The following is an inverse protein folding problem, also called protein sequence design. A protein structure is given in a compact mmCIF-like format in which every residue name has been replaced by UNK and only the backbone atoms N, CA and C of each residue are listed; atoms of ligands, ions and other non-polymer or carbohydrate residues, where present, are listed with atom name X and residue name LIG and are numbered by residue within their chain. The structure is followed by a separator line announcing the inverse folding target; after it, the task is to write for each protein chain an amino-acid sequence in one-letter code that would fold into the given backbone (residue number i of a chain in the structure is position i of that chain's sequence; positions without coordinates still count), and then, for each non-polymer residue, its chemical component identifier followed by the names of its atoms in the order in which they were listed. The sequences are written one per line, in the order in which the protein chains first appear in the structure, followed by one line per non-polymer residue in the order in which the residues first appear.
data_IF_524242575382
#
_entry.id   IF_524242575382
#
_cell.length_a   1.000
_cell.length_b   1.000
_cell.length_c   1.000
_cell.angle_alpha   90.00
_cell.angle_beta   90.00
_cell.angle_gamma   90.00
#
_symmetry.space_group_name_H-M   'P 1'
#
loop_
_entity.id
_entity.type
_entity.pdbx_description
1 polymer ?
#
# COMPACT_ATOMS: atom_id res chain seq x y z
N UNK A 1 -41.70 25.24 55.10
CA UNK A 1 -42.28 24.00 54.11
C UNK A 1 -41.07 24.43 53.35
N UNK A 2 -39.74 24.10 52.78
CA UNK A 2 -38.94 23.83 51.60
C UNK A 2 -38.65 24.69 50.64
N UNK A 3 -37.10 25.00 50.88
CA UNK A 3 -36.80 25.50 50.30
C UNK A 3 -36.01 24.49 49.40
N UNK A 4 -36.22 24.02 48.03
CA UNK A 4 -35.35 23.22 47.07
C UNK A 4 -34.69 23.99 45.72
N UNK A 5 -33.22 24.01 46.41
CA UNK A 5 -31.88 24.83 45.71
C UNK A 5 -31.74 23.61 44.34
N UNK A 6 -31.68 24.61 43.47
CA UNK A 6 -31.10 24.05 42.30
C UNK A 6 -29.07 23.97 42.64
N UNK A 7 -28.49 22.25 42.31
CA UNK A 7 -27.30 22.18 42.43
C UNK A 7 -26.84 21.82 41.22
N UNK A 8 -26.26 22.52 40.49
CA UNK A 8 -25.22 22.25 39.47
C UNK A 8 -24.12 21.70 39.77
N UNK A 9 -23.70 20.52 39.61
CA UNK A 9 -22.29 19.40 39.61
C UNK A 9 -21.71 19.85 38.76
N UNK A 10 -20.41 21.07 38.92
CA UNK A 10 -18.99 20.71 38.39
C UNK A 10 -18.65 19.81 38.35
N UNK A 11 -18.61 19.04 37.20
CA UNK A 11 -17.61 17.54 37.49
C UNK A 11 -16.32 18.24 36.98
N UNK A 12 -15.75 18.54 38.08
CA UNK A 12 -14.06 18.75 37.93
C UNK A 12 -13.30 17.01 37.69
N UNK A 13 -13.13 16.90 36.57
CA UNK A 13 -11.98 15.49 35.99
C UNK A 13 -10.94 15.44 36.81
N UNK A 14 -10.42 13.78 37.48
CA UNK A 14 -9.56 13.65 38.35
C UNK A 14 -8.16 13.93 37.23
N UNK A 15 -7.10 14.31 38.28
CA UNK A 15 -5.59 13.93 37.67
C UNK A 15 -5.45 12.48 36.93
N UNK A 16 -6.27 11.69 37.14
CA UNK A 16 -6.01 10.62 36.41
C UNK A 16 -6.41 10.69 34.96
N UNK A 17 -7.88 10.89 34.91
CA UNK A 17 -8.63 11.07 33.63
C UNK A 17 -8.08 12.35 32.61
N UNK A 18 -6.81 13.03 33.05
CA UNK A 18 -6.30 13.70 32.16
C UNK A 18 -4.89 13.22 31.72
N UNK A 19 -4.38 12.13 32.58
CA UNK A 19 -3.42 11.19 32.74
C UNK A 19 -3.51 10.52 31.45
N UNK A 20 -4.75 9.99 31.60
CA UNK A 20 -5.41 8.90 30.21
C UNK A 20 -5.69 9.74 29.00
N UNK A 21 -5.41 10.65 28.84
CA UNK A 21 -5.78 11.77 27.50
C UNK A 21 -4.85 12.07 27.06
N UNK A 22 -3.18 11.65 27.03
CA UNK A 22 -2.75 11.90 25.98
C UNK A 22 -1.75 10.67 25.32
N UNK A 23 -2.89 9.10 25.40
CA UNK A 23 -2.27 8.28 24.95
C UNK A 23 -3.41 7.90 23.79
N UNK A 24 -4.22 8.51 23.65
CA UNK A 24 -5.52 8.12 23.01
C UNK A 24 -4.97 7.64 21.15
N UNK A 25 -4.06 8.12 20.44
CA UNK A 25 -3.20 8.01 19.04
C UNK A 25 -1.68 8.21 19.09
N UNK A 26 -1.58 7.21 20.07
CA UNK A 26 0.05 6.83 19.82
C UNK A 26 0.46 5.72 18.32
N UNK A 27 0.82 6.49 17.54
CA UNK A 27 1.50 5.57 16.54
C UNK A 27 1.80 4.21 16.35
N UNK A 28 2.13 3.62 15.20
CA UNK A 28 2.78 2.35 15.56
C UNK A 28 3.94 2.56 15.43
N UNK A 29 5.10 2.01 16.46
CA UNK A 29 5.87 2.24 16.82
C UNK A 29 6.98 1.22 15.63
N UNK A 30 8.09 1.06 15.65
CA UNK A 30 8.81 0.03 14.61
C UNK A 30 9.00 -1.07 15.70
N UNK A 31 9.06 -1.50 16.85
CA UNK A 31 8.89 -2.41 17.75
C UNK A 31 7.24 -3.27 17.51
N UNK A 32 6.46 -2.19 17.57
CA UNK A 32 4.93 -2.62 17.29
C UNK A 32 4.80 -3.48 15.55
N UNK A 33 5.72 -2.68 14.51
CA UNK A 33 5.96 -3.48 13.25
C UNK A 33 7.18 -4.49 13.14
N UNK A 34 7.71 -4.68 13.96
CA UNK A 34 8.25 -6.12 13.94
C UNK A 34 7.55 -7.22 14.38
N UNK A 35 6.67 -6.61 15.56
CA UNK A 35 5.93 -7.64 16.11
C UNK A 35 4.97 -7.98 15.31
N UNK A 36 4.08 -7.27 14.82
CA UNK A 36 3.05 -7.31 13.37
C UNK A 36 3.81 -8.73 12.59
N UNK A 37 4.95 -8.26 11.91
CA UNK A 37 5.78 -9.34 11.09
C UNK A 37 6.12 -10.35 11.16
N UNK A 38 6.74 -10.45 12.73
CA UNK A 38 7.00 -11.95 13.50
C UNK A 38 5.30 -12.99 13.72
N UNK A 39 3.90 -12.59 14.40
CA UNK A 39 3.45 -12.79 14.20
C UNK A 39 2.46 -13.30 13.01
N UNK A 40 2.42 -12.50 11.85
CA UNK A 40 2.33 -12.90 10.38
C UNK A 40 3.16 -13.99 9.72
N UNK A 41 4.06 -14.17 9.98
CA UNK A 41 4.71 -15.03 9.55
C UNK A 41 4.69 -16.49 10.54
N UNK A 42 4.03 -16.50 11.61
CA UNK A 42 3.78 -17.25 12.67
C UNK A 42 2.14 -18.04 12.28
N UNK A 43 1.49 -17.40 11.63
CA UNK A 43 0.02 -17.68 11.13
C UNK A 43 -1.17 -16.71 11.91
N UNK A 44 -0.87 -15.90 12.88
CA UNK A 44 -1.99 -15.37 13.51
C UNK A 44 -2.52 -14.77 12.97
N UNK A 45 -3.88 -14.24 13.71
CA UNK A 45 -5.04 -13.82 13.08
C UNK A 45 -4.58 -11.91 13.45
N UNK A 46 -5.14 -10.91 12.75
CA UNK A 46 -5.17 -9.53 13.16
C UNK A 46 -5.86 -9.06 14.94
N UNK A 47 -6.45 -10.25 15.21
CA UNK A 47 -7.36 -10.22 17.10
C UNK A 47 -6.11 -10.77 17.81
N UNK A 48 -5.46 -11.73 17.30
CA UNK A 48 -4.25 -12.06 18.34
C UNK A 48 -3.48 -11.05 18.40
N UNK A 49 -2.91 -10.30 17.01
CA UNK A 49 -2.17 -9.84 17.07
C UNK A 49 -2.59 -7.96 17.84
N UNK A 50 -3.86 -7.85 17.44
CA UNK A 50 -3.53 -6.72 17.67
C UNK A 50 -3.76 -6.90 19.37
N UNK A 51 -3.95 -7.73 19.94
CA UNK A 51 -3.74 -8.40 21.65
C UNK A 51 -2.63 -8.02 22.35
N UNK A 52 -1.51 -8.41 20.98
CA UNK A 52 0.33 -8.57 21.12
C UNK A 52 0.33 -7.44 21.43
N UNK A 53 0.51 -6.39 20.79
CA UNK A 53 0.39 -5.08 20.90
C UNK A 53 -0.30 -4.17 21.45
N UNK A 54 -1.36 -4.45 21.88
CA UNK A 54 -2.45 -3.04 22.69
C UNK A 54 -2.89 -2.52 21.84
N UNK A 55 -3.29 -2.93 20.58
CA UNK A 55 -3.84 -1.92 19.27
C UNK A 55 -5.43 -2.78 19.12
N UNK A 56 -6.50 -1.86 17.97
CA UNK A 56 -7.76 -3.01 17.10
C UNK A 56 -7.04 -3.18 16.55
N UNK A 57 -7.35 -4.61 16.41
CA UNK A 57 -7.27 -5.29 15.01
C UNK A 57 -7.61 -4.65 13.98
N UNK A 58 -8.62 -3.48 13.50
CA UNK A 58 -8.38 -2.87 12.20
C UNK A 58 -7.30 -1.76 12.21
N UNK A 59 -6.58 -1.09 13.35
CA UNK A 59 -5.41 -0.84 13.20
C UNK A 59 -4.15 -1.68 12.65
N UNK A 60 -3.98 -3.16 12.56
CA UNK A 60 -3.46 -3.68 12.37
C UNK A 60 -3.77 -4.19 10.73
N UNK A 61 -4.97 -4.50 10.38
CA UNK A 61 -5.56 -4.67 9.26
C UNK A 61 -5.30 -3.08 8.71
N UNK A 62 -5.69 -2.16 8.68
CA UNK A 62 -5.04 -0.57 8.08
C UNK A 62 -3.51 -0.58 7.95
N UNK A 63 -2.67 -0.78 8.88
CA UNK A 63 -1.18 -1.03 8.13
C UNK A 63 -0.63 -1.86 7.63
N UNK A 64 -1.33 -3.08 7.45
CA UNK A 64 -0.50 -4.22 6.64
C UNK A 64 -1.42 -4.04 5.11
N UNK A 65 -2.47 -3.50 5.57
CA UNK A 65 -3.11 -3.19 3.79
C UNK A 65 -2.64 -1.66 3.35
N UNK A 66 -2.02 -0.98 4.36
CA UNK A 66 -1.02 0.42 3.95
C UNK A 66 0.19 0.12 3.28
N UNK A 67 1.02 -0.97 3.64
CA UNK A 67 2.16 -1.20 3.11
C UNK A 67 2.36 -2.87 3.15
N UNK A 68 1.65 -3.58 2.17
CA UNK A 68 1.70 -4.49 1.39
C UNK A 68 2.99 -4.58 0.25
N UNK A 69 4.12 -5.29 0.23
CA UNK A 69 4.62 -5.53 -0.48
C UNK A 69 4.65 -6.22 -1.73
N UNK A 70 4.52 -6.37 -3.02
CA UNK A 70 4.09 -6.82 -4.09
C UNK A 70 5.47 -7.72 -4.87
N UNK A 71 5.69 -9.18 -4.81
CA UNK A 71 6.80 -9.59 -4.89
C UNK A 71 5.71 -10.38 -6.42
N UNK A 72 6.83 -10.41 -7.70
CA UNK A 72 6.47 -11.37 -8.83
C UNK A 72 7.60 -12.49 -9.11
N UNK A 73 7.89 -13.27 -7.87
CA UNK A 73 9.04 -13.84 -7.96
C UNK A 73 8.14 -15.95 -8.05
N UNK A 74 9.45 -16.85 -8.35
CA UNK A 74 9.40 -17.92 -8.62
C UNK A 74 10.31 -18.57 -8.14
N UNK A 75 10.63 -20.10 -8.41
CA UNK A 75 11.94 -20.88 -8.55
C UNK A 75 12.72 -20.31 -9.55
N UNK A 76 13.68 -20.72 -9.99
CA UNK A 76 14.69 -20.50 -10.72
C UNK A 76 14.08 -22.00 -11.95
N UNK A 77 14.00 -22.96 -12.03
CA UNK A 77 13.36 -23.83 -12.87
C UNK A 77 11.96 -23.00 -13.16
N UNK A 78 11.39 -22.64 -12.48
CA UNK A 78 9.74 -22.28 -12.59
C UNK A 78 9.73 -20.65 -12.26
N UNK A 79 9.96 -19.69 -13.29
CA UNK A 79 10.09 -18.29 -13.22
C UNK A 79 8.07 -17.61 -12.45
N UNK A 80 8.05 -16.47 -11.97
CA UNK A 80 6.76 -15.80 -12.01
C UNK A 80 5.99 -16.28 -13.73
N UNK A 81 4.35 -16.82 -12.99
CA UNK A 81 3.47 -16.93 -14.01
C UNK A 81 2.54 -16.86 -13.61
N UNK A 82 1.32 -15.90 -13.88
CA UNK A 82 -0.08 -15.66 -12.88
C UNK A 82 -0.96 -16.90 -13.84
N UNK A 83 -0.46 -17.35 -14.79
CA UNK A 83 -1.64 -17.99 -15.99
C UNK A 83 -2.57 -18.97 -15.17
N UNK A 84 -3.72 -19.48 -15.39
CA UNK A 84 -4.98 -20.09 -14.07
C UNK A 84 -4.07 -21.43 -15.12
N UNK A 85 -3.65 -21.47 -16.16
CA UNK A 85 -3.29 -22.90 -16.60
C UNK A 85 -2.11 -23.47 -16.71
N UNK A 86 -0.86 -22.55 -16.09
CA UNK A 86 0.81 -22.64 -15.86
C UNK A 86 0.72 -24.22 -15.43
N UNK A 87 0.00 -24.87 -14.86
CA UNK A 87 0.52 -26.14 -14.11
C UNK A 87 0.14 -27.06 -15.08
N UNK A 88 -0.89 -27.06 -16.35
CA UNK A 88 -1.30 -28.29 -16.71
C UNK A 88 -0.84 -27.43 -18.68
N UNK A 89 -0.72 -26.35 -19.16
CA UNK A 89 -1.00 -26.07 -20.38
C UNK A 89 0.41 -26.58 -21.03
N UNK A 90 0.43 -27.27 -21.95
CA UNK A 90 1.00 -28.28 -22.70
C UNK A 90 1.41 -27.55 -24.38
N UNK A 91 0.98 -26.21 -24.52
CA UNK A 91 1.00 -25.68 -25.79
C UNK A 91 2.35 -25.76 -25.99
N UNK A 92 2.68 -25.36 -27.50
CA UNK A 92 4.51 -25.12 -27.61
C UNK A 92 4.13 -23.99 -28.25
N UNK A 93 5.50 -23.60 -28.55
CA UNK A 93 5.86 -22.38 -29.30
C UNK A 93 4.84 -21.05 -29.95
N UNK A 94 4.36 -20.82 -28.41
CA UNK A 94 3.89 -19.37 -28.23
C UNK A 94 4.07 -17.88 -28.86
N UNK A 95 5.44 -18.20 -29.02
CA UNK A 95 6.00 -16.93 -29.15
C UNK A 95 6.81 -17.26 -30.17
N UNK A 96 5.99 -17.95 -31.15
CA UNK A 96 6.74 -18.63 -32.48
C UNK A 96 7.78 -19.41 -32.82
N UNK A 97 8.17 -20.27 -33.66
CA UNK A 97 8.80 -20.86 -33.88
C UNK A 97 10.47 -20.29 -33.81
N UNK A 98 11.04 -18.94 -34.64
CA UNK A 98 11.92 -18.99 -34.51
C UNK A 98 12.33 -18.12 -32.79
N UNK A 99 11.10 -17.50 -32.59
CA UNK A 99 11.51 -16.75 -30.64
C UNK A 99 11.61 -18.13 -29.98
N UNK A 100 10.84 -19.26 -29.94
CA UNK A 100 11.06 -20.19 -29.12
C UNK A 100 12.32 -20.83 -29.30
N UNK A 101 12.82 -21.34 -30.39
CA UNK A 101 13.84 -21.86 -31.16
C UNK A 101 15.03 -21.21 -30.93
N UNK A 102 15.40 -19.99 -31.07
CA UNK A 102 16.81 -18.85 -30.24
C UNK A 102 16.92 -19.04 -28.72
N UNK A 103 15.32 -18.98 -28.18
CA UNK A 103 15.45 -19.02 -26.82
C UNK A 103 16.04 -20.26 -25.74
N UNK A 104 15.74 -21.15 -26.77
CA UNK A 104 15.87 -23.03 -26.79
C UNK A 104 16.94 -23.25 -26.04
N UNK A 105 17.72 -22.19 -27.34
CA UNK A 105 19.66 -22.94 -27.82
C UNK A 105 20.51 -22.33 -26.23
N UNK A 106 19.56 -20.82 -26.11
CA UNK A 106 20.80 -19.93 -25.39
C UNK A 106 20.13 -20.27 -24.21
N UNK A 107 19.09 -20.60 -23.96
CA UNK A 107 18.38 -20.40 -22.35
C UNK A 107 17.29 -21.53 -22.10
N UNK A 108 17.89 -22.81 -21.78
CA UNK A 108 17.07 -23.89 -20.97
C UNK A 108 15.56 -23.64 -21.58
N UNK A 109 15.42 -24.30 -22.91
CA UNK A 109 14.54 -24.97 -23.34
C UNK A 109 12.97 -25.13 -22.87
N UNK A 110 12.39 -23.95 -22.92
CA UNK A 110 10.81 -23.80 -22.38
C UNK A 110 10.39 -23.63 -23.20
N UNK A 111 10.04 -25.59 -23.63
CA UNK A 111 8.69 -25.66 -25.21
C UNK A 111 7.46 -26.07 -24.77
N UNK A 112 6.72 -25.70 -23.08
CA UNK A 112 5.95 -25.75 -22.78
C UNK A 112 5.66 -24.11 -22.35
N UNK A 113 4.29 -24.01 -22.55
CA UNK A 113 3.63 -22.51 -22.22
C UNK A 113 4.03 -22.32 -20.70
N UNK A 114 3.72 -23.46 -20.22
CA UNK A 114 3.51 -23.25 -18.60
C UNK A 114 4.42 -22.71 -18.04
N UNK A 115 5.65 -23.26 -18.78
CA UNK A 115 6.94 -22.79 -18.25
C UNK A 115 7.55 -21.60 -19.01
N UNK A 116 7.22 -21.11 -19.88
CA UNK A 116 7.86 -19.74 -20.71
C UNK A 116 6.90 -18.58 -20.04
N UNK A 117 8.28 -18.08 -19.74
CA UNK A 117 8.35 -16.27 -19.14
C UNK A 117 7.64 -15.33 -19.68
N UNK A 118 7.39 -15.74 -21.28
CA UNK A 118 6.34 -14.83 -22.03
C UNK A 118 4.98 -15.49 -21.73
N UNK A 119 4.40 -16.24 -21.26
CA UNK A 119 3.07 -16.94 -21.26
C UNK A 119 2.32 -15.64 -20.99
N UNK A 120 2.46 -14.94 -20.52
CA UNK A 120 1.61 -13.83 -20.13
C UNK A 120 1.06 -12.88 -21.03
N UNK A 121 2.03 -12.70 -22.26
CA UNK A 121 1.99 -12.03 -23.40
C UNK A 121 1.79 -12.64 -24.48
N UNK A 122 2.44 -13.78 -24.56
CA UNK A 122 2.05 -14.48 -25.59
C UNK A 122 0.88 -15.64 -26.26
N UNK A 123 0.71 -16.02 -24.93
CA UNK A 123 -0.27 -17.18 -24.62
C UNK A 123 -1.26 -16.55 -25.07
N UNK A 124 -2.28 -17.26 -25.99
CA UNK A 124 -3.72 -16.83 -26.67
C UNK A 124 -4.90 -17.18 -25.87
N UNK A 125 -4.63 -18.11 -24.51
CA UNK A 125 -5.76 -18.56 -23.58
C UNK A 125 -5.14 -18.00 -21.89
N UNK A 126 -4.35 -16.86 -22.37
CA UNK A 126 -3.96 -16.55 -20.51
C UNK A 126 -5.14 -15.92 -20.31
N UNK A 127 -5.48 -16.60 -19.05
CA UNK A 127 -6.33 -16.20 -17.91
C UNK A 127 -5.51 -15.83 -16.84
N UNK A 128 -5.89 -14.81 -16.27
CA UNK A 128 -4.89 -14.43 -14.68
C UNK A 128 -5.33 -14.93 -13.13
N UNK A 129 -4.59 -15.73 -12.91
CA UNK A 129 -5.18 -16.49 -11.22
C UNK A 129 -4.74 -15.57 -10.30
N UNK A 130 -5.23 -15.27 -9.52
CA UNK A 130 -4.82 -14.96 -8.61
C UNK A 130 -5.20 -15.33 -7.30
N UNK A 131 -4.14 -15.66 -6.52
CA UNK A 131 -4.42 -16.46 -5.01
C UNK A 131 -5.35 -16.21 -4.16
N UNK A 132 -6.14 -17.33 -3.68
CA UNK A 132 -7.27 -16.96 -3.27
C UNK A 132 -6.94 -16.81 -1.64
N UNK A 133 -6.27 -17.50 -1.62
CA UNK A 133 -5.45 -16.98 0.51
C UNK A 133 -5.45 -15.11 0.86
N UNK A 134 -5.13 -14.74 -0.57
CA UNK A 134 -5.25 -13.07 -0.56
C UNK A 134 -6.05 -12.08 -0.37
N UNK A 135 -7.51 -13.31 -0.80
CA UNK A 135 -8.77 -12.12 -0.89
C UNK A 135 -9.28 -12.12 1.00
N UNK A 136 -8.74 -13.13 1.97
CA UNK A 136 -8.87 -13.39 3.19
C UNK A 136 -7.87 -12.57 4.09
N UNK A 137 -8.46 -12.38 5.47
CA UNK A 137 -7.19 -11.89 6.37
C UNK A 137 -6.33 -13.22 6.37
N UNK A 138 -4.90 -12.80 6.73
CA UNK A 138 -4.38 -11.44 6.67
C UNK A 138 -3.72 -10.75 5.12
N UNK A 139 -4.15 -11.04 4.46
CA UNK A 139 -3.97 -10.74 2.89
C UNK A 139 -2.28 -10.97 2.79
N UNK A 140 -1.43 -11.59 3.50
CA UNK A 140 -0.19 -11.59 3.04
C UNK A 140 0.82 -13.20 3.04
N UNK A 141 1.73 -13.57 2.48
CA UNK A 141 2.46 -14.55 2.21
C UNK A 141 2.93 -15.13 2.78
N UNK A 142 3.22 -13.87 4.26
CA UNK A 142 4.51 -14.33 5.05
C UNK A 142 4.84 -15.79 6.17
N UNK A 143 3.28 -16.17 6.02
CA UNK A 143 3.06 -17.59 6.66
C UNK A 143 2.74 -19.09 5.87
N UNK A 144 3.14 -18.54 4.50
CA UNK A 144 2.69 -19.42 3.33
C UNK A 144 3.63 -20.41 3.13
N UNK A 145 3.33 -21.47 3.61
CA UNK A 145 4.40 -23.06 3.34
C UNK A 145 5.13 -23.10 2.04
N UNK A 146 3.80 -22.92 0.70
CA UNK A 146 4.02 -23.08 -0.53
C UNK A 146 5.28 -22.03 -1.05
N UNK A 147 5.69 -20.88 -0.28
CA UNK A 147 5.40 -19.58 -1.21
C UNK A 147 6.90 -19.36 -2.00
N UNK A 148 7.55 -20.36 -1.71
CA UNK A 148 9.14 -20.35 -2.90
C UNK A 148 8.50 -21.09 -3.81
N UNK A 149 8.13 -22.22 -3.80
CA UNK A 149 7.12 -23.01 -5.02
C UNK A 149 6.11 -22.01 -5.87
N UNK A 150 5.74 -21.44 -5.16
CA UNK A 150 4.36 -20.42 -5.84
C UNK A 150 4.67 -19.98 -6.95
N UNK A 151 4.27 -19.17 -7.86
CA UNK A 151 4.56 -18.64 -8.84
C UNK A 151 3.75 -17.66 -9.72
N UNK A 152 2.86 -17.58 -8.63
CA UNK A 152 1.42 -16.57 -8.49
C UNK A 152 2.47 -15.25 -7.97
N UNK A 153 1.38 -13.94 -8.22
CA UNK A 153 1.70 -12.73 -7.66
C UNK A 153 1.47 -12.88 -6.01
N UNK A 154 2.68 -12.58 -5.17
CA UNK A 154 2.79 -12.49 -4.04
C UNK A 154 2.92 -11.19 -3.46
N UNK A 155 2.09 -11.09 -1.87
CA UNK A 155 2.33 -9.93 -0.72
C UNK A 155 3.08 -10.55 0.34
N UNK A 156 3.50 -9.49 0.97
CA UNK A 156 3.80 -9.57 1.76
C UNK A 156 4.05 -8.13 2.81
N UNK A 157 3.84 -8.44 3.87
CA UNK A 157 4.21 -7.34 4.72
C UNK A 157 5.70 -7.27 5.77
N UNK A 158 6.26 -6.33 5.07
CA UNK A 158 7.84 -5.59 6.06
C UNK A 158 8.45 -4.94 6.47
N UNK A 159 8.43 -5.26 7.89
CA UNK A 159 8.32 -3.74 8.66
C UNK A 159 9.26 -2.72 8.75
N UNK A 160 10.24 -3.14 8.26
CA UNK A 160 11.16 -2.04 7.94
C UNK A 160 10.65 -1.34 6.78
N UNK A 161 10.67 -1.99 5.71
CA UNK A 161 9.90 -1.00 4.76
C UNK A 161 8.73 -0.20 5.06
N UNK A 162 7.95 -1.10 5.53
CA UNK A 162 6.26 0.16 6.46
C UNK A 162 7.02 0.54 7.30
N UNK A 163 7.99 0.79 7.95
CA UNK A 163 8.72 2.12 8.85
C UNK A 163 9.07 3.23 8.01
N UNK A 164 9.94 2.69 7.21
CA UNK A 164 10.77 3.74 6.39
C UNK A 164 9.33 4.56 5.80
N UNK A 165 8.36 3.59 5.22
CA UNK A 165 7.57 4.24 4.27
C UNK A 165 6.78 5.27 5.22
N UNK A 166 6.33 4.95 6.44
CA UNK A 166 5.76 5.76 7.43
C UNK A 166 6.75 6.90 7.92
N UNK A 167 7.59 6.90 7.87
CA UNK A 167 8.65 8.54 8.63
C UNK A 167 8.97 8.94 7.65
N UNK A 168 8.95 8.51 6.09
CA UNK A 168 8.57 9.40 5.16
C UNK A 168 7.91 10.10 4.73
N UNK A 169 6.35 9.57 4.97
CA UNK A 169 5.31 10.12 4.56
C UNK A 169 4.83 11.23 5.88
N UNK A 170 5.69 10.80 6.80
CA UNK A 170 5.39 11.85 8.34
C UNK A 170 6.07 12.84 8.13
N UNK A 171 7.34 12.46 7.51
CA UNK A 171 8.34 13.71 6.75
C UNK A 171 7.69 14.66 6.21
N UNK A 172 6.98 14.32 4.87
CA UNK A 172 6.54 15.09 4.13
C UNK A 172 5.44 15.66 4.31
N UNK A 173 4.80 15.15 5.05
CA UNK A 173 3.34 15.73 5.05
C UNK A 173 3.68 16.77 5.89
N UNK A 174 5.01 17.27 6.45
CA UNK A 174 5.25 18.26 7.78
C UNK A 174 6.24 19.56 6.79
N UNK A 175 7.14 18.80 5.20
CA UNK A 175 7.66 19.54 4.80
C UNK A 175 7.21 21.26 3.97
N UNK A 176 5.69 21.60 4.90
CA UNK A 176 4.75 22.61 4.22
C UNK A 176 4.62 22.33 2.77
N UNK A 177 4.27 23.74 1.51
CA UNK A 177 4.68 23.88 0.75
C UNK A 177 6.09 24.24 0.19
N UNK A 178 6.85 23.53 -0.53
CA UNK A 178 8.01 23.99 -1.08
C UNK A 178 8.00 25.07 -1.42
N UNK A 179 7.56 26.50 -1.35
CA UNK A 179 7.95 27.32 -2.07
C UNK A 179 8.90 28.26 -1.39
N UNK A 180 9.71 29.18 -2.48
CA UNK A 180 10.75 30.14 -2.05
C UNK A 180 10.35 31.06 -1.77
N UNK A 181 10.19 31.86 -1.38
CA UNK A 181 9.66 34.00 -1.13
C UNK A 181 9.56 34.18 -2.15
N UNK A 182 10.40 34.00 -3.23
CA UNK A 182 10.51 34.71 -4.51
C UNK A 182 9.75 34.23 -5.21
N UNK A 183 8.91 32.72 -5.34
CA UNK A 183 8.10 32.67 -5.98
C UNK A 183 6.61 32.38 -4.79
N UNK A 184 6.71 32.57 -4.15
CA UNK A 184 5.72 32.97 -3.37
C UNK A 184 4.95 34.88 -3.20
N UNK A 185 6.15 35.60 -3.51
CA UNK A 185 6.02 37.09 -3.85
C UNK A 185 5.08 37.17 -5.54
N UNK A 186 5.90 36.37 -6.45
CA UNK A 186 5.54 36.18 -7.85
C UNK A 186 3.91 35.24 -7.91
N UNK A 187 3.24 34.86 -6.52
CA UNK A 187 1.90 34.07 -7.03
C UNK A 187 1.42 35.02 -5.67
N UNK A 188 1.77 35.63 -5.35
CA UNK A 188 0.96 36.86 -4.96
C UNK A 188 0.92 38.32 -5.59
N UNK A 189 1.70 38.26 -6.47
CA UNK A 189 1.74 39.34 -7.63
C UNK A 189 0.77 39.58 -8.59
N UNK A 190 0.18 37.76 -8.29
CA UNK A 190 -0.30 37.47 -9.57
C UNK A 190 -2.14 37.26 -9.38
N UNK A 191 -2.65 36.84 -7.94
CA UNK A 191 -3.25 36.32 -7.20
C UNK A 191 -4.17 37.97 -6.29
N UNK A 192 -3.25 38.31 -5.32
CA UNK A 192 -4.15 39.86 -4.38
C UNK A 192 -4.73 40.72 -5.80
N UNK A 193 -4.14 41.18 -6.66
CA UNK A 193 -5.03 42.21 -7.79
C UNK A 193 -5.94 41.25 -8.24
N UNK A 194 -6.53 40.50 -8.69
CA UNK A 194 -7.61 39.82 -9.26
C UNK A 194 -8.66 39.46 -7.96
N UNK A 195 -8.15 38.57 -6.75
CA UNK A 195 -8.94 38.77 -5.47
C UNK A 195 -9.85 39.54 -5.32
N UNK A 196 -8.32 40.71 -5.26
CA UNK A 196 -9.01 42.44 -5.09
C UNK A 196 -10.30 42.52 -5.31
N UNK A 197 -10.34 42.10 -6.79
CA UNK A 197 -11.51 42.71 -7.91
C UNK A 197 -12.87 41.85 -7.67
N UNK A 198 -12.36 40.76 -6.57
CA UNK A 198 -13.66 39.89 -6.35
C UNK A 198 -13.95 39.09 -7.17
N UNK A 199 -12.81 38.04 -7.81
CA UNK A 199 -12.36 36.49 -8.81
C UNK A 199 -12.09 36.01 -7.67
N UNK A 200 -12.99 34.79 -7.75
CA UNK A 200 -12.54 33.46 -7.03
C UNK A 200 -11.14 32.81 -7.33
N UNK A 201 -10.23 32.02 -6.92
CA UNK A 201 -9.20 31.36 -7.10
C UNK A 201 -9.68 30.14 -8.29
N UNK A 202 -10.59 29.43 -8.43
CA UNK A 202 -11.09 29.28 -9.61
C UNK A 202 -11.35 29.27 -10.55
N UNK A 203 -11.83 30.61 -10.61
CA UNK A 203 -12.05 31.71 -11.64
C UNK A 203 -11.04 32.07 -12.76
N UNK A 204 -9.68 32.65 -11.69
CA UNK A 204 -8.38 33.10 -11.63
C UNK A 204 -7.50 31.89 -12.37
N UNK A 205 -7.76 30.91 -11.59
CA UNK A 205 -6.73 29.50 -12.89
C UNK A 205 -7.44 29.20 -14.02
N UNK A 206 -9.08 29.21 -14.11
CA UNK A 206 -9.18 28.81 -15.43
C UNK A 206 -8.73 30.05 -16.90
N UNK A 207 -9.03 31.49 -16.82
CA UNK A 207 -8.23 32.62 -17.52
C UNK A 207 -7.21 32.72 -17.37
N UNK A 208 -6.45 32.16 -16.45
CA UNK A 208 -4.48 31.80 -16.91
C UNK A 208 -4.28 30.73 -17.40
N UNK A 209 -4.88 29.63 -17.40
CA UNK A 209 -4.94 27.92 -18.08
C UNK A 209 -4.77 28.23 -19.52
N UNK A 210 -6.15 29.00 -20.24
CA UNK A 210 -6.27 29.37 -21.21
C UNK A 210 -4.92 29.73 -22.43
N UNK A 211 -4.37 30.83 -21.40
CA UNK A 211 -3.40 31.68 -22.05
C UNK A 211 -1.76 30.96 -22.42
N UNK A 212 -1.77 29.52 -21.71
CA UNK A 212 -0.58 28.75 -21.51
C UNK A 212 -0.62 27.40 -22.62
N UNK A 213 -1.30 27.08 -23.35
CA UNK A 213 -1.74 26.01 -24.31
C UNK A 213 -2.03 26.81 -25.62
N UNK A 214 -1.53 28.01 -26.02
CA UNK A 214 -1.37 28.97 -27.38
C UNK A 214 0.14 29.08 -27.79
N UNK A 215 0.92 28.56 -27.74
CA UNK A 215 2.40 28.22 -28.28
C UNK A 215 3.00 26.89 -28.58
#
# INVERSE_FOLDING_TARGET
MVITSVVSGDGSKTKEDKYMSSYKYKHLTLDDRITIQKALKEGQTFVEIGALIGKDPSTVSKEVKAHLDYRNTGTRSRGYNPCRHRKRCTKQYICGEDSCGFINRLWHGKTYCSECDLCMVNCPDFEEEKCSSLKKAPYVCNSCKQVRSCTLAKQFYDAKEAHKTYEKTRSDSRKGIDITPEELDRLDAILSPLIRQGQSIHQICMNNADRNHGR
#
